data_IF_889477636616
#
_entry.id   IF_889477636616
#
_cell.length_a   1.000
_cell.length_b   1.000
_cell.length_c   1.000
_cell.angle_alpha   90.00
_cell.angle_beta   90.00
_cell.angle_gamma   90.00
#
_symmetry.space_group_name_H-M   'P 1'
#
loop_
_entity.id
_entity.type
_entity.pdbx_description
1 polymer ?
#
# COMPACT_ATOMS: atom_id res chain seq x y z
N UNK A 1 -15.92 11.09 -56.32
CA UNK A 1 -15.54 12.16 -55.02
C UNK A 1 -15.78 11.18 -53.52
N UNK A 2 -14.72 10.97 -52.87
CA UNK A 2 -14.95 10.31 -51.72
C UNK A 2 -15.68 10.86 -50.51
N UNK A 3 -16.10 11.07 -49.82
CA UNK A 3 -16.80 11.73 -48.56
C UNK A 3 -15.09 11.38 -47.29
N UNK A 4 -14.49 12.18 -46.88
CA UNK A 4 -13.73 11.79 -45.94
C UNK A 4 -14.50 11.12 -44.47
N UNK A 5 -13.85 10.25 -44.28
CA UNK A 5 -14.27 9.38 -43.03
C UNK A 5 -13.93 9.97 -41.80
N UNK A 6 -14.96 10.66 -41.05
CA UNK A 6 -14.95 11.47 -39.95
C UNK A 6 -14.62 10.76 -38.83
N UNK A 7 -14.58 9.83 -38.39
CA UNK A 7 -14.41 8.34 -37.54
C UNK A 7 -13.12 8.64 -37.24
N UNK A 8 -11.87 8.61 -38.06
CA UNK A 8 -10.46 8.16 -37.57
C UNK A 8 -9.83 9.23 -36.44
N UNK A 9 -10.04 10.22 -36.68
CA UNK A 9 -9.10 11.48 -36.27
C UNK A 9 -9.45 11.70 -34.70
N UNK A 10 -10.81 11.26 -34.27
CA UNK A 10 -11.01 12.05 -33.12
C UNK A 10 -9.96 10.38 -32.24
N UNK A 11 -10.64 9.31 -32.26
CA UNK A 11 -9.58 8.21 -31.87
C UNK A 11 -7.82 8.32 -31.41
N UNK A 12 -7.52 8.75 -32.39
CA UNK A 12 -6.39 8.51 -32.98
C UNK A 12 -5.53 9.50 -31.95
N UNK A 13 -6.44 11.17 -31.60
CA UNK A 13 -5.69 11.99 -31.00
C UNK A 13 -5.96 12.21 -29.54
N UNK A 14 -7.40 11.25 -28.97
CA UNK A 14 -7.22 11.00 -27.89
C UNK A 14 -6.37 9.61 -27.52
N UNK A 15 -5.61 8.69 -28.12
CA UNK A 15 -5.10 8.37 -27.76
C UNK A 15 -3.00 8.82 -27.68
N UNK A 16 -3.18 10.03 -28.47
CA UNK A 16 -2.34 10.40 -28.55
C UNK A 16 -1.89 11.78 -26.86
N UNK A 17 -3.75 12.06 -26.60
CA UNK A 17 -3.14 12.60 -25.24
C UNK A 17 -2.92 11.84 -24.13
N UNK A 18 -3.29 10.71 -24.00
CA UNK A 18 -3.62 9.69 -23.10
C UNK A 18 -1.74 9.64 -22.72
N UNK A 19 -0.82 9.12 -23.74
CA UNK A 19 0.51 8.88 -23.63
C UNK A 19 1.44 10.93 -23.54
N UNK A 20 0.64 11.75 -24.27
CA UNK A 20 1.51 12.88 -23.98
C UNK A 20 1.03 13.78 -22.90
N UNK A 21 -0.01 14.04 -22.69
CA UNK A 21 -0.51 14.80 -21.62
C UNK A 21 -1.66 14.79 -20.81
N UNK A 22 -1.34 13.45 -19.91
CA UNK A 22 -2.49 12.53 -18.64
C UNK A 22 -3.07 13.62 -18.14
N UNK A 23 -2.48 14.48 -17.70
CA UNK A 23 -3.51 15.56 -17.49
C UNK A 23 -4.56 16.10 -17.76
N UNK A 24 -4.30 16.58 -19.07
CA UNK A 24 -5.12 17.15 -20.19
C UNK A 24 -6.32 16.02 -20.23
N UNK A 25 -5.73 14.53 -20.69
CA UNK A 25 -6.68 13.73 -20.69
C UNK A 25 -7.49 13.27 -19.58
N UNK A 26 -7.22 13.25 -18.23
CA UNK A 26 -8.24 13.34 -17.30
C UNK A 26 -9.08 14.43 -17.23
N UNK A 27 -9.04 15.56 -17.58
CA UNK A 27 -9.89 17.20 -17.19
C UNK A 27 -10.97 16.29 -18.75
N UNK A 28 -10.11 16.11 -19.94
CA UNK A 28 -11.05 15.80 -21.04
C UNK A 28 -12.11 14.22 -20.52
N UNK A 29 -11.71 13.64 -20.05
CA UNK A 29 -12.59 12.07 -19.75
C UNK A 29 -13.07 12.80 -19.29
N UNK A 30 -13.19 13.75 -18.27
CA UNK A 30 -13.93 14.03 -16.59
C UNK A 30 -15.18 14.64 -17.27
N UNK A 31 -14.67 15.21 -18.28
CA UNK A 31 -15.78 16.67 -19.31
C UNK A 31 -16.86 15.87 -19.71
N UNK A 32 -16.14 14.91 -20.67
CA UNK A 32 -16.97 13.86 -21.38
C UNK A 32 -17.63 13.09 -20.67
N UNK A 33 -17.64 12.61 -19.19
CA UNK A 33 -18.44 11.97 -18.63
C UNK A 33 -19.54 12.76 -17.57
N UNK A 34 -19.44 14.04 -17.65
CA UNK A 34 -19.82 14.95 -16.84
C UNK A 34 -21.27 14.91 -17.63
N UNK A 35 -21.26 15.69 -18.81
CA UNK A 35 -21.79 15.96 -20.14
C UNK A 35 -22.47 14.39 -21.24
N UNK A 36 -22.40 13.30 -20.21
CA UNK A 36 -22.74 11.81 -20.76
C UNK A 36 -22.22 11.76 -22.06
N UNK A 37 -21.10 12.25 -22.81
CA UNK A 37 -20.76 12.08 -24.11
C UNK A 37 -20.02 10.52 -24.52
N UNK A 38 -20.82 9.54 -24.19
CA UNK A 38 -20.28 8.15 -24.29
C UNK A 38 -19.35 7.71 -25.24
N UNK A 39 -20.27 8.24 -26.15
CA UNK A 39 -19.19 7.27 -27.65
C UNK A 39 -17.95 8.15 -27.83
N UNK A 40 -17.45 9.05 -27.46
CA UNK A 40 -15.99 10.13 -27.06
C UNK A 40 -15.57 9.56 -26.12
N UNK A 41 -15.73 8.72 -25.21
CA UNK A 41 -14.56 8.05 -23.99
C UNK A 41 -13.46 7.45 -24.48
N UNK A 42 -12.41 7.74 -24.21
CA UNK A 42 -11.57 7.06 -24.32
C UNK A 42 -11.54 5.59 -22.99
N UNK A 43 -12.87 4.75 -23.67
CA UNK A 43 -12.58 3.26 -22.52
C UNK A 43 -11.72 2.32 -22.22
N UNK A 44 -10.37 2.44 -23.42
CA UNK A 44 -9.65 1.42 -22.82
C UNK A 44 -8.85 1.97 -21.46
N UNK A 45 -8.26 2.92 -22.13
CA UNK A 45 -7.68 3.98 -21.05
C UNK A 45 -8.36 3.86 -19.77
N UNK A 46 -9.52 4.79 -19.33
CA UNK A 46 -10.30 4.74 -18.36
C UNK A 46 -10.34 3.15 -17.32
N UNK A 47 -10.76 2.19 -18.65
CA UNK A 47 -10.48 0.99 -17.85
C UNK A 47 -9.39 1.02 -16.75
N UNK A 48 -8.16 1.01 -17.63
CA UNK A 48 -6.99 1.01 -17.03
C UNK A 48 -6.59 1.28 -15.82
N UNK A 49 -7.11 3.01 -15.80
CA UNK A 49 -6.67 3.59 -14.91
C UNK A 49 -7.42 3.54 -13.92
N UNK A 50 -8.46 2.68 -14.12
CA UNK A 50 -9.61 2.71 -12.37
C UNK A 50 -9.10 1.45 -12.05
N UNK A 51 -8.86 0.35 -12.71
CA UNK A 51 -7.97 -0.78 -12.42
C UNK A 51 -6.46 -0.07 -11.51
N UNK A 52 -5.54 0.60 -12.01
CA UNK A 52 -4.99 0.83 -11.77
C UNK A 52 -5.03 1.81 -10.04
N UNK A 53 -5.96 2.33 -10.18
CA UNK A 53 -6.41 2.99 -8.53
C UNK A 53 -6.54 1.87 -7.18
N UNK A 54 -7.90 0.91 -7.76
CA UNK A 54 -7.35 -0.19 -7.31
C UNK A 54 -6.48 -1.28 -6.81
N UNK A 55 -5.11 -1.48 -7.38
CA UNK A 55 -4.29 -1.59 -7.25
C UNK A 55 -3.19 -1.04 -6.48
N UNK A 56 -3.54 -0.08 -6.52
CA UNK A 56 -2.80 1.30 -5.63
C UNK A 56 -2.59 0.89 -4.60
N UNK A 57 -4.17 0.59 -3.97
CA UNK A 57 -4.33 1.12 -2.60
C UNK A 57 -4.05 -0.48 -2.08
N UNK A 58 -4.10 -1.28 -2.65
CA UNK A 58 -3.57 -2.64 -2.22
C UNK A 58 -1.86 -2.67 -2.40
N UNK A 59 -1.31 -1.87 -2.78
CA UNK A 59 0.30 -2.07 -2.74
C UNK A 59 0.72 -1.01 -1.68
N UNK A 60 -0.14 0.12 -1.73
CA UNK A 60 -0.83 1.00 -0.16
C UNK A 60 -0.27 0.13 1.14
N UNK A 61 -1.25 -0.77 1.03
CA UNK A 61 -1.81 -1.93 2.41
C UNK A 61 -0.69 -2.87 2.50
N UNK A 62 0.07 -3.26 1.02
CA UNK A 62 1.04 -4.28 1.38
C UNK A 62 2.37 -3.47 2.00
N UNK A 63 2.76 -2.39 1.46
CA UNK A 63 3.97 -1.81 1.77
C UNK A 63 3.42 -0.90 3.48
N UNK A 64 3.31 -0.84 4.09
CA UNK A 64 2.62 -0.23 5.45
C UNK A 64 2.52 -1.87 5.88
N UNK A 65 1.81 -2.91 6.01
CA UNK A 65 2.05 -4.00 6.77
C UNK A 65 3.53 -4.48 6.24
N UNK A 66 4.32 -4.44 5.01
CA UNK A 66 6.02 -4.92 5.07
C UNK A 66 7.04 -4.04 6.43
N UNK A 67 6.54 -2.85 5.95
CA UNK A 67 7.01 -1.85 7.42
C UNK A 67 6.40 -2.10 8.93
N UNK A 68 5.30 -2.37 9.32
CA UNK A 68 4.80 -2.85 10.56
C UNK A 68 5.42 -4.19 10.82
N UNK A 69 5.51 -5.10 9.48
CA UNK A 69 6.07 -6.66 10.17
C UNK A 69 7.52 -6.46 10.46
N UNK A 70 8.66 -5.92 10.08
CA UNK A 70 9.58 -5.49 9.38
C UNK A 70 10.25 -5.33 11.16
N UNK A 71 9.72 -4.18 11.31
CA UNK A 71 9.46 -3.19 12.98
C UNK A 71 9.13 -4.24 13.82
N UNK A 72 7.90 -4.92 13.87
CA UNK A 72 8.20 -5.95 15.00
C UNK A 72 8.77 -7.07 15.21
N UNK A 73 9.66 -7.59 13.80
CA UNK A 73 10.49 -8.46 14.06
C UNK A 73 11.62 -7.95 14.40
N UNK A 74 12.39 -6.39 14.19
CA UNK A 74 13.34 -5.91 14.50
C UNK A 74 13.04 -5.63 16.66
N UNK A 75 11.75 -5.32 16.75
CA UNK A 75 11.22 -5.35 18.22
C UNK A 75 11.69 -6.28 19.03
N UNK A 76 11.50 -7.31 18.46
CA UNK A 76 11.53 -9.12 19.26
C UNK A 76 12.65 -9.26 18.90
N UNK A 77 13.81 -9.12 17.94
CA UNK A 77 14.93 -10.20 17.66
C UNK A 77 16.31 -9.04 18.15
N UNK A 78 16.24 -7.90 18.28
CA UNK A 78 17.17 -6.93 18.71
C UNK A 78 16.35 -5.86 20.12
N UNK A 79 16.06 -6.36 21.14
CA UNK A 79 15.48 -5.74 22.62
C UNK A 79 16.32 -4.99 22.85
N UNK A 80 18.28 -4.99 22.44
CA UNK A 80 18.91 -3.44 23.33
C UNK A 80 19.36 -2.42 22.18
N UNK A 81 18.08 -2.42 21.41
CA UNK A 81 18.24 -1.77 20.75
C UNK A 81 17.05 -1.03 20.16
N UNK A 82 16.13 -1.11 20.97
CA UNK A 82 14.75 -0.64 20.75
C UNK A 82 14.48 0.81 21.09
N UNK A 83 14.03 1.62 20.56
CA UNK A 83 14.06 2.94 20.23
C UNK A 83 13.12 3.67 20.15
N UNK A 84 12.65 4.65 20.70
CA UNK A 84 11.54 5.82 20.18
C UNK A 84 11.01 5.67 18.58
N UNK A 85 12.01 5.74 17.73
CA UNK A 85 12.15 6.00 16.61
C UNK A 85 10.93 4.61 15.72
N UNK A 86 11.87 3.06 16.58
CA UNK A 86 10.97 1.78 16.27
C UNK A 86 9.37 2.04 16.38
N UNK A 87 9.57 2.24 17.69
CA UNK A 87 8.24 2.32 18.69
C UNK A 87 6.88 3.43 17.44
N UNK A 88 7.81 4.22 17.31
CA UNK A 88 6.60 5.39 16.76
C UNK A 88 6.67 4.48 15.04
N UNK A 89 7.56 3.93 14.82
CA UNK A 89 7.19 3.61 13.49
C UNK A 89 6.35 2.63 13.09
N UNK A 90 6.31 1.74 14.27
CA UNK A 90 4.88 0.89 14.86
C UNK A 90 3.76 1.46 15.00
N UNK A 91 3.59 2.06 15.68
CA UNK A 91 2.39 2.99 16.01
C UNK A 91 1.95 3.47 15.20
N UNK A 92 2.64 4.63 14.05
CA UNK A 92 2.02 5.09 12.76
C UNK A 92 1.39 4.26 11.87
N UNK A 93 2.58 3.30 11.21
CA UNK A 93 1.61 1.64 10.36
C UNK A 93 0.71 1.33 10.51
N UNK A 94 0.26 1.11 12.24
CA UNK A 94 -1.22 0.36 13.21
C UNK A 94 -1.86 1.39 12.44
N UNK A 95 -2.04 2.74 13.25
CA UNK A 95 -3.00 3.54 12.87
C UNK A 95 -3.33 3.67 11.83
N UNK A 96 -2.00 4.08 10.56
CA UNK A 96 -2.18 4.27 8.97
C UNK A 96 -3.12 3.03 8.09
N UNK A 97 -2.80 2.01 9.07
CA UNK A 97 -3.23 0.48 8.20
C UNK A 97 -4.66 0.66 8.55
N UNK A 98 -5.23 0.78 9.96
CA UNK A 98 -6.69 1.17 10.62
C UNK A 98 -7.30 1.96 9.27
N UNK A 99 -6.59 3.27 9.28
CA UNK A 99 -7.80 4.12 8.52
C UNK A 99 -7.80 3.50 6.85
N UNK A 100 -6.79 3.27 6.64
CA UNK A 100 -7.03 2.39 4.94
C UNK A 100 -7.68 1.76 5.00
N UNK A 101 -7.86 0.56 5.81
CA UNK A 101 -9.00 -0.36 6.15
C UNK A 101 -10.65 0.23 6.39
N UNK A 102 -10.77 1.19 6.80
CA UNK A 102 -11.93 2.26 7.61
C UNK A 102 -12.31 2.59 5.98
N UNK A 103 -11.53 3.62 5.03
CA UNK A 103 -11.63 3.93 4.24
C UNK A 103 -12.09 2.86 3.20
N UNK A 104 -11.55 2.13 3.30
CA UNK A 104 -11.70 0.62 1.93
C UNK A 104 -12.04 -0.53 2.57
N UNK A 105 -12.86 -0.64 3.37
CA UNK A 105 -13.04 -2.02 3.79
C UNK A 105 -13.27 -3.64 2.99
N UNK A 106 -13.74 -2.99 1.56
CA UNK A 106 -13.06 -4.13 0.61
C UNK A 106 -11.58 -4.78 1.03
N UNK A 107 -10.93 -4.23 1.32
CA UNK A 107 -9.51 -4.48 0.95
C UNK A 107 -9.24 -5.62 2.79
N UNK A 108 -10.29 -5.72 3.69
CA UNK A 108 -10.20 -6.88 4.55
C UNK A 108 -9.85 -7.90 3.90
N UNK A 109 -10.27 -8.55 3.54
CA UNK A 109 -10.22 -10.25 3.03
C UNK A 109 -8.94 -10.40 1.93
N UNK A 110 -8.85 -8.99 1.97
CA UNK A 110 -6.95 -9.42 1.32
C UNK A 110 -5.52 -9.47 2.05
N UNK A 111 -6.35 -9.37 3.94
CA UNK A 111 -5.17 -9.10 4.47
C UNK A 111 -4.20 -10.19 4.56
N UNK A 112 -4.87 -11.47 4.74
CA UNK A 112 -3.49 -12.67 4.91
C UNK A 112 -3.07 -12.69 3.59
N UNK A 113 -3.73 -12.97 2.49
CA UNK A 113 -3.02 -12.48 0.90
C UNK A 113 -1.63 -11.74 1.65
N UNK A 114 -2.03 -10.16 1.66
CA UNK A 114 -1.09 -9.41 1.21
C UNK A 114 0.16 -9.60 2.77
N UNK A 115 -0.14 -10.21 3.77
CA UNK A 115 1.09 -10.83 4.82
C UNK A 115 1.98 -11.52 4.33
N UNK A 116 1.27 -12.54 3.48
CA UNK A 116 1.99 -13.64 2.93
C UNK A 116 3.08 -13.29 1.66
N UNK A 117 2.48 -12.55 0.77
CA UNK A 117 3.38 -11.72 -0.07
C UNK A 117 4.19 -10.51 0.37
N UNK A 118 4.20 -9.94 1.82
CA UNK A 118 5.20 -9.15 2.11
C UNK A 118 6.05 -9.81 3.19
N UNK A 119 5.85 -10.88 3.78
CA UNK A 119 6.52 -11.33 4.90
C UNK A 119 8.46 -11.43 4.29
N UNK A 120 8.45 -12.05 3.02
CA UNK A 120 9.98 -11.86 3.35
C UNK A 120 10.60 -10.71 3.00
N UNK A 121 10.35 -9.52 2.55
CA UNK A 121 10.62 -8.53 2.07
C UNK A 121 10.75 -7.90 3.31
N UNK A 122 9.52 -7.73 4.32
CA UNK A 122 9.58 -7.74 5.76
C UNK A 122 10.93 -8.34 6.54
N UNK A 123 11.08 -9.42 6.53
CA UNK A 123 12.52 -9.98 6.92
C UNK A 123 13.62 -9.50 6.49
N UNK A 124 14.21 -8.74 5.14
CA UNK A 124 14.99 -8.33 4.03
C UNK A 124 15.04 -6.50 5.06
N UNK A 125 13.84 -6.07 5.13
CA UNK A 125 13.72 -4.81 5.35
C UNK A 125 14.79 -4.61 7.36
N UNK A 126 14.18 -5.69 7.96
CA UNK A 126 14.69 -6.57 9.82
C UNK A 126 16.11 -6.38 9.30
N UNK A 127 16.88 -7.27 8.45
CA UNK A 127 17.81 -7.66 8.25
C UNK A 127 19.34 -6.27 7.42
N UNK A 128 17.88 -6.12 7.06
CA UNK A 128 19.11 -4.28 6.53
C UNK A 128 19.02 -3.60 7.25
N UNK A 129 18.51 -3.27 8.29
CA UNK A 129 18.43 -2.29 9.30
C UNK A 129 19.10 -2.89 10.84
N UNK A 130 18.96 -4.15 10.94
CA UNK A 130 19.60 -4.38 12.10
C UNK A 130 20.99 -5.24 12.43
N UNK A 131 21.60 -5.57 10.82
CA UNK A 131 22.55 -6.17 10.95
C UNK A 131 22.81 -7.96 11.20
N UNK A 132 21.75 -8.38 11.66
CA UNK A 132 21.17 -9.53 11.82
C UNK A 132 21.30 -10.82 10.76
N UNK A 133 21.43 -11.70 11.12
CA UNK A 133 21.25 -12.55 10.11
C UNK A 133 20.07 -13.15 9.56
N UNK A 134 19.54 -13.68 8.43
CA UNK A 134 18.25 -13.76 7.71
C UNK A 134 17.81 -14.93 8.88
N UNK A 135 18.67 -15.58 9.47
CA UNK A 135 18.07 -16.84 10.01
C UNK A 135 17.84 -16.68 11.26
N UNK A 136 18.07 -15.77 11.79
CA UNK A 136 17.42 -15.14 13.17
C UNK A 136 15.99 -15.58 13.15
N UNK A 137 15.83 -14.53 12.00
CA UNK A 137 14.58 -14.53 11.82
C UNK A 137 13.28 -15.41 11.19
N UNK A 138 11.94 -15.76 11.91
CA UNK A 138 11.32 -17.29 11.45
C UNK A 138 11.04 -17.32 10.19
N UNK A 139 11.15 -18.16 9.23
CA UNK A 139 11.01 -18.54 7.89
C UNK A 139 9.19 -18.38 7.71
N UNK A 140 8.18 -18.48 8.36
CA UNK A 140 7.27 -17.74 8.58
C UNK A 140 6.68 -16.72 9.59
N UNK A 141 5.46 -15.68 9.11
CA UNK A 141 5.34 -15.29 9.97
C UNK A 141 4.73 -15.31 11.20
N UNK A 142 5.31 -15.12 12.48
CA UNK A 142 5.36 -15.64 13.89
C UNK A 142 3.88 -14.63 14.70
N UNK A 143 3.91 -13.66 13.93
CA UNK A 143 2.38 -13.02 14.53
C UNK A 143 1.13 -12.70 13.63
N UNK A 144 -0.12 -12.88 14.22
CA UNK A 144 -1.26 -13.02 14.24
C UNK A 144 -1.53 -11.56 13.69
N UNK A 145 -2.70 -11.22 12.44
CA UNK A 145 -3.13 -10.17 12.09
C UNK A 145 -3.55 -9.22 13.00
N UNK A 146 -4.35 -9.89 14.02
CA UNK A 146 -5.33 -9.09 14.94
C UNK A 146 -3.93 -8.62 16.31
N UNK A 147 -2.90 -9.36 16.45
CA UNK A 147 -2.51 -8.52 17.20
C UNK A 147 -1.50 -7.70 16.49
N UNK A 148 -0.56 -8.01 15.60
CA UNK A 148 0.15 -6.82 14.53
C UNK A 148 -1.05 -5.55 14.89
N UNK A 149 -2.23 -5.59 14.28
CA UNK A 149 -3.20 -4.57 14.68
C UNK A 149 -3.19 -3.87 16.06
N UNK A 150 -2.94 -4.63 17.09
CA UNK A 150 -3.53 -4.50 18.25
C UNK A 150 -2.07 -3.26 18.44
N UNK A 151 -2.56 -2.02 18.80
CA UNK A 151 -1.84 -0.84 20.04
C UNK A 151 -1.21 -1.32 20.95
N UNK A 152 -1.53 -2.55 21.75
CA UNK A 152 -0.90 -3.35 22.87
C UNK A 152 -0.03 -4.54 22.55
N UNK A 153 0.14 -4.88 21.22
CA UNK A 153 0.64 -6.16 21.16
C UNK A 153 2.59 -5.30 20.55
N UNK A 154 3.30 -5.73 21.38
CA UNK A 154 5.11 -5.62 21.57
C UNK A 154 5.47 -6.74 21.26
N UNK A 155 6.17 -7.71 20.72
CA UNK A 155 6.39 -8.87 20.67
C UNK A 155 7.58 -9.28 21.25
N UNK A 156 8.38 -10.39 22.10
CA UNK A 156 9.39 -10.49 23.13
C UNK A 156 9.16 -10.17 24.46
N UNK A 157 10.70 -10.40 24.75
CA UNK A 157 10.40 -9.60 26.38
C UNK A 157 9.86 -8.22 26.72
N UNK A 158 9.30 -7.93 27.95
CA UNK A 158 8.90 -6.64 28.27
C UNK A 158 9.83 -6.01 28.11
N UNK A 159 9.70 -4.16 27.59
CA UNK A 159 10.83 -3.00 28.07
C UNK A 159 10.98 -3.01 29.34
N UNK A 160 12.59 -2.70 29.63
CA UNK A 160 12.73 -2.66 31.31
C UNK A 160 12.76 -1.08 31.49
N UNK A 161 12.52 -0.32 29.76
CA UNK A 161 12.33 0.98 29.90
C UNK A 161 11.47 1.17 29.55
N UNK A 162 11.05 2.62 30.45
CA UNK A 162 9.43 3.46 29.62
C UNK A 162 8.97 3.83 28.62
N UNK A 163 9.46 3.11 27.54
CA UNK A 163 9.49 3.37 25.83
C UNK A 163 7.59 3.49 25.90
N UNK A 164 7.05 2.47 26.57
CA UNK A 164 6.06 1.93 25.69
C UNK A 164 5.18 2.61 27.30
N UNK A 165 5.82 2.97 28.82
CA UNK A 165 4.63 3.45 29.68
C UNK A 165 4.60 5.12 29.54
N UNK A 166 5.20 5.87 29.58
CA UNK A 166 5.07 6.93 28.83
C UNK A 166 4.40 7.56 28.25
N UNK A 167 3.38 7.32 27.68
CA UNK A 167 2.59 7.60 26.33
C UNK A 167 1.00 7.26 26.74
N UNK A 168 0.71 6.75 27.79
CA UNK A 168 -0.42 6.95 28.54
C UNK A 168 -1.04 7.89 29.29
#
# INVERSE_FOLDING_TARGET
>A
MQTPQAGQTAGSLMQSLYETDFYAWTQQQANLLAHQQWSQLDLPNLIEEIESLGKQQRAELRNRLKVLVGHLLKWEYQPERRSRSWLMTIRVQRRDTQELLEENPSLQPYLQEALQKIYQSSRDLAVGETNLSLKTFPSDCPYQLEDMLSDRFYPGEPTTDDLTESMY
#
